data_IF_526681630808
#
_entry.id   IF_526681630808
#
_cell.length_a   1.000
_cell.length_b   1.000
_cell.length_c   1.000
_cell.angle_alpha   90.00
_cell.angle_beta   90.00
_cell.angle_gamma   90.00
#
_symmetry.space_group_name_H-M   'P 1'
#
loop_
_entity.id
_entity.type
_entity.pdbx_description
1 polymer ?
#
# COMPACT_ATOMS: atom_id res chain seq x y z
N UNK A 1 7.35 -13.18 5.56
CA UNK A 1 7.17 -12.80 3.98
C UNK A 1 6.77 -11.46 4.49
N UNK A 2 7.71 -10.51 4.01
CA UNK A 2 7.37 -8.75 3.98
C UNK A 2 7.83 -8.32 2.90
N UNK A 3 6.71 -8.03 2.38
CA UNK A 3 7.07 -7.09 1.44
C UNK A 3 7.43 -5.41 1.18
N UNK A 4 8.81 -4.75 0.96
CA UNK A 4 8.81 -3.21 0.91
C UNK A 4 8.75 -2.86 -0.27
N UNK A 5 7.89 -1.57 -0.70
CA UNK A 5 7.75 -0.80 -1.67
C UNK A 5 8.25 0.44 -1.28
N UNK A 6 9.42 0.73 -2.02
CA UNK A 6 10.15 1.78 -2.59
C UNK A 6 9.93 2.75 -3.60
N UNK A 7 10.05 4.37 -3.73
CA UNK A 7 9.61 5.00 -4.43
C UNK A 7 11.13 5.98 -4.59
N UNK A 8 11.30 5.75 -5.70
CA UNK A 8 13.02 6.61 -6.03
C UNK A 8 13.03 7.00 -7.46
N UNK A 9 13.73 7.65 -8.11
CA UNK A 9 14.18 7.73 -9.20
C UNK A 9 14.58 6.12 -10.28
N UNK A 10 14.73 6.83 -11.59
CA UNK A 10 14.67 5.44 -12.37
C UNK A 10 15.92 4.87 -12.40
N UNK A 11 17.10 5.55 -11.83
CA UNK A 11 18.21 4.95 -12.03
C UNK A 11 18.68 3.96 -10.67
N UNK A 12 18.29 4.57 -9.77
CA UNK A 12 18.10 4.11 -8.18
C UNK A 12 17.08 2.81 -8.33
N UNK A 13 15.87 2.79 -8.95
CA UNK A 13 15.24 1.67 -8.78
C UNK A 13 15.92 0.39 -9.81
N UNK A 14 16.64 0.77 -10.53
CA UNK A 14 17.44 -0.23 -11.29
C UNK A 14 18.29 -0.77 -10.37
N UNK A 15 19.03 -0.28 -9.89
CA UNK A 15 20.11 -0.67 -8.94
C UNK A 15 19.68 -1.44 -7.49
N UNK A 16 18.27 -0.99 -7.27
CA UNK A 16 17.64 -1.96 -6.11
C UNK A 16 17.16 -3.21 -6.56
N UNK A 17 17.13 -2.89 -7.57
CA UNK A 17 15.94 -4.25 -8.55
C UNK A 17 17.00 -5.40 -8.89
N UNK A 18 18.24 -4.74 -9.09
CA UNK A 18 19.03 -5.99 -9.37
C UNK A 18 19.97 -6.54 -8.41
N UNK A 19 19.71 -5.79 -7.40
CA UNK A 19 20.32 -5.82 -5.90
C UNK A 19 19.15 -7.42 -5.17
N UNK A 20 18.23 -7.32 -5.39
CA UNK A 20 16.77 -7.76 -4.57
C UNK A 20 17.19 -8.77 -5.54
N UNK A 21 17.11 -8.94 -6.88
CA UNK A 21 17.18 -10.33 -7.76
C UNK A 21 18.64 -10.94 -7.31
N UNK A 22 19.25 -10.26 -7.12
CA UNK A 22 20.71 -10.98 -7.02
C UNK A 22 20.58 -11.52 -5.02
N UNK A 23 20.37 -11.50 -4.44
CA UNK A 23 19.45 -11.45 -2.70
C UNK A 23 18.54 -13.08 -3.39
N UNK A 24 18.05 -12.83 -4.02
CA UNK A 24 17.14 -14.73 -4.29
C UNK A 24 15.40 -13.50 -4.31
N UNK A 25 15.62 -12.48 -4.36
CA UNK A 25 13.91 -11.51 -4.19
C UNK A 25 13.45 -11.99 -5.43
N UNK A 26 12.23 -11.56 -5.44
CA UNK A 26 11.10 -11.31 -6.70
C UNK A 26 10.88 -9.73 -6.57
N UNK A 27 10.94 -9.06 -7.95
CA UNK A 27 10.99 -7.54 -8.70
C UNK A 27 10.23 -7.60 -9.22
N UNK A 28 8.51 -6.74 -8.45
CA UNK A 28 7.75 -6.62 -9.26
C UNK A 28 7.29 -4.84 -9.53
N UNK A 29 7.64 -4.87 -10.87
CA UNK A 29 7.50 -3.70 -11.43
C UNK A 29 5.75 -2.84 -10.91
N UNK A 30 5.11 -1.49 -10.08
CA UNK A 30 4.15 -0.89 -9.94
C UNK A 30 3.93 -0.08 -10.56
N UNK A 31 2.50 0.50 -11.09
CA UNK A 31 2.02 1.51 -11.50
C UNK A 31 1.84 2.88 -10.54
N UNK A 32 1.48 3.70 -10.84
CA UNK A 32 1.44 5.00 -9.99
C UNK A 32 -0.11 4.58 -9.37
N UNK A 33 -1.32 4.26 -10.15
CA UNK A 33 -2.80 3.75 -9.74
C UNK A 33 -2.21 2.38 -8.41
N UNK A 34 -1.41 1.33 -8.98
CA UNK A 34 -1.63 0.37 -7.75
C UNK A 34 -0.66 0.78 -6.53
N UNK A 35 0.63 2.30 -6.57
CA UNK A 35 0.81 2.56 -5.45
C UNK A 35 -0.24 3.20 -4.43
N UNK A 36 -0.84 3.70 -5.33
CA UNK A 36 -1.87 4.52 -4.41
C UNK A 36 -2.69 3.59 -3.52
N UNK A 37 -3.12 2.86 -4.54
CA UNK A 37 -4.72 1.36 -3.98
C UNK A 37 -3.49 0.97 -2.80
N UNK A 38 -2.42 0.81 -2.69
CA UNK A 38 -1.70 0.00 -1.35
C UNK A 38 -1.20 0.88 -0.84
N UNK A 39 -1.23 2.00 -1.06
CA UNK A 39 -0.93 3.39 0.78
C UNK A 39 -2.18 3.11 0.66
N UNK A 40 -3.22 3.47 0.52
CA UNK A 40 -4.88 3.68 1.15
C UNK A 40 -5.25 2.43 1.42
N UNK A 41 -4.76 1.08 0.97
CA UNK A 41 -5.24 -0.39 2.09
C UNK A 41 -4.52 0.00 3.36
N UNK A 42 -3.28 0.54 3.42
CA UNK A 42 -2.37 0.59 4.46
C UNK A 42 -2.94 1.16 5.42
N UNK A 43 -3.13 2.64 5.32
CA UNK A 43 -3.94 3.48 5.95
C UNK A 43 -5.48 2.89 6.34
N UNK A 44 -5.99 2.51 5.59
CA UNK A 44 -7.47 1.79 6.18
C UNK A 44 -7.21 0.59 6.84
N UNK A 45 -6.21 -0.05 6.78
CA UNK A 45 -5.36 -1.64 7.63
C UNK A 45 -5.25 -0.75 9.25
N UNK A 46 -4.84 0.41 9.38
CA UNK A 46 -3.89 0.93 10.57
C UNK A 46 -5.46 1.24 11.12
N UNK A 47 -6.61 1.88 10.66
CA UNK A 47 -7.74 2.36 11.22
C UNK A 47 -8.87 1.51 11.31
N UNK A 48 -8.59 0.03 10.44
CA UNK A 48 -9.65 -0.63 10.76
C UNK A 48 -9.90 -1.45 12.44
N UNK A 49 -11.36 -0.87 12.67
CA UNK A 49 -11.72 -1.78 14.22
C UNK A 49 -12.19 -2.53 14.36
N UNK A 50 -12.42 -3.72 13.16
CA UNK A 50 -12.38 -5.27 13.26
C UNK A 50 -14.01 -5.18 13.13
N UNK A 51 -14.72 -4.53 13.75
CA UNK A 51 -16.26 -4.24 13.40
C UNK A 51 -16.90 -4.87 12.39
N UNK A 52 -18.14 -5.34 11.96
CA UNK A 52 -19.19 -4.80 11.08
C UNK A 52 -20.15 -4.54 11.64
N UNK A 53 -20.08 -2.95 10.63
CA UNK A 53 -21.03 -1.70 11.33
C UNK A 53 -22.30 -1.89 9.97
N UNK A 54 -23.42 -1.26 10.20
CA UNK A 54 -24.23 -0.97 9.25
C UNK A 54 -24.14 0.36 8.36
N UNK A 55 -24.73 0.54 7.26
CA UNK A 55 -24.18 1.37 6.59
C UNK A 55 -24.67 2.84 6.68
N UNK A 56 -26.02 2.68 7.64
CA UNK A 56 -26.56 3.80 8.40
C UNK A 56 -25.49 4.21 9.62
N UNK A 57 -24.99 3.53 10.73
CA UNK A 57 -24.05 4.04 11.52
C UNK A 57 -22.87 4.81 10.64
N UNK A 58 -21.86 4.34 9.92
CA UNK A 58 -20.51 4.81 8.76
C UNK A 58 -21.59 6.03 8.55
N UNK A 59 -22.81 6.03 7.42
CA UNK A 59 -22.70 7.50 7.70
C UNK A 59 -23.54 8.64 8.28
N UNK A 60 -24.45 7.93 9.77
CA UNK A 60 -24.08 8.95 10.54
C UNK A 60 -23.26 9.38 11.19
N UNK A 61 -21.87 8.97 11.14
CA UNK A 61 -20.68 9.50 11.81
C UNK A 61 -19.86 10.37 10.73
N UNK A 62 -19.95 9.74 9.37
CA UNK A 62 -19.66 10.48 8.29
C UNK A 62 -20.18 12.17 7.60
N UNK A 63 -21.51 12.02 8.66
CA UNK A 63 -22.12 13.08 8.76
C UNK A 63 -21.85 14.28 9.63
N UNK A 64 -21.03 13.78 10.55
CA UNK A 64 -21.01 14.67 12.17
C UNK A 64 -19.35 15.47 11.64
N UNK A 65 -19.14 15.85 10.56
CA UNK A 65 -17.77 16.98 10.16
C UNK A 65 -18.56 18.23 9.17
#
# INVERSE_FOLDING_TARGET
>A
MSTIIIKSDKQSSKILAELAIKLGGNVVGINDSQFEDIKLGILMNKEKTGKLVSRDLVFKKLKSK
#
